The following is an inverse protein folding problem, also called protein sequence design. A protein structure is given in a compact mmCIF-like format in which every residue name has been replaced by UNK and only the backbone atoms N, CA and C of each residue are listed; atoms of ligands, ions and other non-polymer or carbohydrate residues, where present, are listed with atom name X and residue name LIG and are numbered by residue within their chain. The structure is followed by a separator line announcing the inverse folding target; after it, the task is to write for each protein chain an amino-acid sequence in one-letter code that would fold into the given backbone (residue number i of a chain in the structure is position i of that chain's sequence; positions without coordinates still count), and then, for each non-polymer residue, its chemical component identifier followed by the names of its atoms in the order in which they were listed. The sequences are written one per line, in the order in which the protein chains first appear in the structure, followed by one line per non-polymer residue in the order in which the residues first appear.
data_IF_213130065022
#
_entry.id   IF_213130065022
#
_cell.length_a   1.000
_cell.length_b   1.000
_cell.length_c   1.000
_cell.angle_alpha   90.00
_cell.angle_beta   90.00
_cell.angle_gamma   90.00
#
_symmetry.space_group_name_H-M   'P 1'
#
loop_
_entity.id
_entity.type
_entity.pdbx_description
1 polymer ?
#
# COMPACT_ATOMS: atom_id res chain seq x y z
N UNK A 1 -13.27 -23.32 6.98
CA UNK A 1 -14.52 -22.15 6.11
C UNK A 1 -13.72 -21.46 5.22
N UNK A 2 -13.56 -21.40 3.94
CA UNK A 2 -12.54 -20.29 2.87
C UNK A 2 -13.31 -19.04 3.15
N UNK A 3 -11.65 -18.23 3.29
CA UNK A 3 -12.52 -16.89 2.92
C UNK A 3 -12.89 -16.23 1.44
N UNK A 4 -13.96 -16.08 1.61
CA UNK A 4 -14.49 -15.61 0.02
C UNK A 4 -13.91 -14.38 -0.31
N UNK A 5 -13.32 -14.33 -1.73
CA UNK A 5 -13.04 -12.85 -1.99
C UNK A 5 -13.53 -12.49 -3.44
N UNK A 6 -13.74 -11.11 -2.99
CA UNK A 6 -14.28 -9.96 -4.21
C UNK A 6 -13.33 -9.05 -4.73
N UNK A 7 -12.99 -9.09 -6.38
CA UNK A 7 -12.32 -8.11 -7.09
C UNK A 7 -12.63 -7.29 -7.69
N UNK A 8 -12.32 -5.61 -6.85
CA UNK A 8 -12.22 -4.61 -7.48
C UNK A 8 -11.32 -4.07 -8.73
N UNK A 9 -11.67 -3.90 -10.07
CA UNK A 9 -10.32 -3.57 -10.74
C UNK A 9 -9.80 -5.09 -11.19
N UNK A 10 -8.84 -4.87 -12.52
CA UNK A 10 -9.16 -5.88 -13.38
C UNK A 10 -7.14 -5.66 -13.71
N UNK A 11 -6.48 -4.36 -13.42
CA UNK A 11 -5.50 -3.85 -13.54
C UNK A 11 -4.14 -4.87 -13.43
N UNK A 12 -2.88 -4.93 -13.31
CA UNK A 12 -2.07 -5.30 -12.98
C UNK A 12 -1.85 -5.68 -11.71
N UNK A 13 -1.75 -5.36 -10.72
CA UNK A 13 -2.04 -5.26 -9.13
C UNK A 13 -3.07 -5.88 -8.69
N UNK A 14 -3.78 -6.25 -9.18
CA UNK A 14 -5.20 -7.13 -9.03
C UNK A 14 -4.85 -8.40 -9.89
N UNK A 15 -4.33 -8.85 -10.95
CA UNK A 15 -3.45 -9.98 -11.32
C UNK A 15 -2.45 -10.48 -11.10
N UNK A 16 -1.57 -9.76 -10.29
CA UNK A 16 -0.49 -10.13 -9.08
C UNK A 16 -0.95 -10.27 -8.31
N UNK A 17 -2.29 -10.11 -7.45
CA UNK A 17 -3.15 -10.49 -5.95
C UNK A 17 -3.63 -12.10 -6.61
N UNK A 18 -4.25 -11.75 -7.62
CA UNK A 18 -5.03 -12.82 -7.48
C UNK A 18 -4.23 -14.47 -8.33
N UNK A 19 -3.20 -14.26 -8.77
CA UNK A 19 -2.01 -15.01 -8.91
C UNK A 19 -1.70 -15.39 -7.82
N UNK A 20 -0.89 -14.60 -6.66
CA UNK A 20 -0.64 -14.93 -5.22
C UNK A 20 -1.71 -15.90 -4.67
N UNK A 21 -3.33 -15.55 -4.15
CA UNK A 21 -4.12 -16.24 -3.61
C UNK A 21 -4.25 -17.57 -4.74
N UNK A 22 -4.03 -17.69 -5.69
CA UNK A 22 -4.26 -19.14 -5.99
C UNK A 22 -2.95 -19.80 -5.61
N UNK A 23 -2.04 -19.66 -5.11
CA UNK A 23 -1.50 -20.74 -4.90
C UNK A 23 -1.61 -20.93 -2.92
N UNK A 24 -2.47 -20.54 -3.05
CA UNK A 24 -2.88 -20.50 -1.66
C UNK A 24 -4.17 -21.99 -1.68
N UNK A 25 -4.13 -22.11 -0.33
CA UNK A 25 -5.24 -23.83 -0.43
C UNK A 25 -6.83 -23.23 -0.94
N UNK A 26 -7.53 -23.95 -1.60
CA UNK A 26 -8.75 -23.71 -1.57
C UNK A 26 -9.68 -23.70 -0.70
N UNK A 27 -9.58 -24.44 0.56
CA UNK A 27 -9.88 -24.39 1.19
C UNK A 27 -10.06 -23.46 3.35
N UNK A 28 -9.41 -22.62 2.42
CA UNK A 28 -8.70 -21.42 3.03
C UNK A 28 -8.93 -20.12 2.25
N UNK A 29 -9.13 -20.01 1.21
CA UNK A 29 -8.79 -18.69 0.13
C UNK A 29 -9.71 -19.17 -1.20
N UNK A 30 -10.86 -18.46 -1.14
CA UNK A 30 -11.54 -18.49 -2.67
C UNK A 30 -11.70 -17.51 -3.50
N UNK A 31 -11.48 -17.27 -4.43
CA UNK A 31 -11.85 -15.84 -5.74
C UNK A 31 -13.15 -15.62 -5.70
N UNK A 32 -14.12 -15.82 -5.59
CA UNK A 32 -15.81 -15.64 -5.85
C UNK A 32 -16.11 -14.89 -6.69
N UNK A 33 -15.65 -13.58 -7.01
CA UNK A 33 -15.94 -12.71 -8.10
C UNK A 33 -14.93 -11.75 -8.52
N UNK A 34 -15.86 -10.82 -9.57
CA UNK A 34 -14.51 -9.64 -10.19
C UNK A 34 -14.97 -8.31 -10.80
N UNK A 35 -15.60 -6.98 -10.35
CA UNK A 35 -16.26 -6.38 -11.30
C UNK A 35 -14.97 -5.25 -11.57
N UNK A 36 -15.58 -4.86 -12.72
CA UNK A 36 -14.17 -3.90 -13.31
C UNK A 36 -15.31 -2.43 -13.61
N UNK A 37 -14.57 -1.25 -14.44
CA UNK A 37 -15.48 -0.17 -15.04
C UNK A 37 -15.97 -0.82 -15.94
N UNK A 38 -15.72 -1.72 -16.42
CA UNK A 38 -16.73 -2.27 -18.20
C UNK A 38 -16.79 -3.61 -17.54
N UNK A 39 -17.60 -4.20 -18.11
CA UNK A 39 -18.56 -5.35 -18.08
C UNK A 39 -17.01 -6.23 -18.81
N UNK A 40 -17.03 -6.17 -19.45
CA UNK A 40 -16.31 -6.89 -20.45
C UNK A 40 -14.89 -6.97 -20.09
N UNK A 41 -14.04 -6.42 -19.51
CA UNK A 41 -12.93 -6.44 -18.98
C UNK A 41 -13.14 -7.00 -17.32
N UNK A 42 -13.93 -7.19 -16.96
CA UNK A 42 -14.55 -8.45 -15.75
C UNK A 42 -14.54 -9.50 -16.32
N UNK A 43 -15.56 -10.20 -17.79
CA UNK A 43 -15.85 -11.42 -18.04
C UNK A 43 -13.96 -11.97 -18.48
N UNK A 44 -13.46 -11.09 -19.35
CA UNK A 44 -12.13 -11.57 -19.96
C UNK A 44 -11.12 -11.55 -18.78
N UNK A 45 -10.76 -10.91 -17.45
CA UNK A 45 -10.47 -10.77 -16.33
C UNK A 45 -10.75 -12.55 -15.55
N UNK A 46 -12.52 -12.64 -15.89
CA UNK A 46 -12.82 -13.58 -14.88
C UNK A 46 -12.05 -15.01 -15.64
N UNK A 47 -12.79 -15.09 -17.11
CA UNK A 47 -11.47 -16.37 -18.15
C UNK A 47 -10.37 -16.76 -18.45
N UNK A 48 -9.93 -15.51 -17.71
CA UNK A 48 -8.23 -15.74 -17.44
C UNK A 48 -8.00 -16.25 -16.08
N UNK A 49 -8.59 -16.12 -15.29
CA UNK A 49 -8.66 -16.73 -13.80
C UNK A 49 -9.09 -17.43 -13.15
N UNK A 50 -10.32 -18.12 -14.02
CA UNK A 50 -10.86 -19.12 -14.05
C UNK A 50 -12.16 -18.37 -12.34
N UNK A 51 -12.19 -17.37 -12.90
CA UNK A 51 -13.11 -16.72 -11.43
C UNK A 51 -14.36 -17.07 -11.53
N UNK A 52 -15.34 -17.77 -10.81
CA UNK A 52 -17.14 -17.59 -11.00
C UNK A 52 -18.07 -16.66 -11.76
N UNK A 53 -17.51 -15.97 -10.86
CA UNK A 53 -18.16 -14.25 -11.17
C UNK A 53 -18.00 -12.95 -11.53
N UNK A 54 -18.37 -12.66 -12.95
CA UNK A 54 -17.87 -11.42 -13.61
C UNK A 54 -19.20 -10.73 -13.59
N UNK A 55 -19.27 -9.70 -12.64
CA UNK A 55 -20.61 -8.95 -12.32
C UNK A 55 -20.55 -7.42 -13.29
N UNK A 56 -21.80 -6.59 -13.08
CA UNK A 56 -21.80 -5.97 -14.25
C UNK A 56 -21.35 -4.78 -13.98
N UNK A 57 -21.52 -4.55 -12.41
CA UNK A 57 -21.17 -3.25 -11.68
C UNK A 57 -20.36 -3.73 -10.52
N UNK A 58 -19.58 -2.66 -10.19
CA UNK A 58 -18.49 -2.36 -8.30
C UNK A 58 -19.73 -2.55 -7.51
N UNK A 59 -20.99 -2.43 -7.65
CA UNK A 59 -22.18 -2.64 -6.92
C UNK A 59 -23.16 -3.60 -6.63
N UNK A 60 -22.70 -4.50 -7.86
CA UNK A 60 -23.39 -5.79 -7.69
C UNK A 60 -22.44 -6.42 -6.56
N UNK A 61 -21.43 -6.35 -7.43
CA UNK A 61 -19.95 -7.29 -6.19
C UNK A 61 -20.22 -7.08 -4.57
N UNK A 62 -20.36 -5.76 -4.60
CA UNK A 62 -20.40 -5.38 -3.28
C UNK A 62 -21.70 -5.87 -2.31
N UNK A 63 -22.74 -6.25 -2.86
CA UNK A 63 -23.75 -6.48 -2.47
C UNK A 63 -24.04 -8.43 -2.33
N UNK A 64 -23.03 -8.63 -2.98
CA UNK A 64 -23.31 -10.07 -3.08
C UNK A 64 -22.90 -10.78 -1.67
N UNK A 65 -23.72 -10.92 -0.89
CA UNK A 65 -23.88 -12.07 0.44
C UNK A 65 -22.72 -12.89 0.75
N UNK A 66 -22.25 -13.91 -0.68
CA UNK A 66 -21.50 -14.59 -0.79
C UNK A 66 -19.87 -13.68 -0.33
N UNK A 67 -19.43 -12.77 -0.36
CA UNK A 67 -18.38 -12.48 -0.68
C UNK A 67 -18.19 -11.83 0.59
N UNK A 68 -16.98 -12.56 1.37
CA UNK A 68 -16.64 -11.91 2.68
C UNK A 68 -15.99 -10.70 2.78
N UNK A 69 -14.79 -10.67 1.90
CA UNK A 69 -14.16 -9.68 1.73
C UNK A 69 -13.27 -9.26 0.45
N UNK A 70 -13.83 -7.46 0.65
CA UNK A 70 -13.33 -7.39 -0.82
C UNK A 70 -11.94 -6.72 -1.18
N UNK A 71 -11.45 -7.07 -2.32
CA UNK A 71 -9.88 -6.38 -2.36
C UNK A 71 -9.64 -5.14 -3.65
N UNK A 72 -9.47 -4.14 -3.38
CA UNK A 72 -9.27 -3.47 -4.24
C UNK A 72 -7.85 -2.25 -4.76
N UNK A 73 -7.87 -2.81 -5.77
CA UNK A 73 -6.76 -3.06 -6.63
C UNK A 73 -6.92 -1.79 -8.14
N UNK A 74 -7.71 -0.56 -7.79
CA UNK A 74 -7.83 0.15 -8.51
C UNK A 74 -6.75 1.34 -8.95
N UNK A 75 -7.24 1.99 -9.30
CA UNK A 75 -6.29 3.40 -9.61
C UNK A 75 -6.58 4.42 -7.90
N UNK A 76 -5.60 5.11 -7.83
CA UNK A 76 -5.46 5.90 -6.51
C UNK A 76 -6.86 6.55 -5.94
N UNK A 77 -7.05 7.05 -7.28
CA UNK A 77 -8.16 8.10 -6.68
C UNK A 77 -9.65 7.84 -6.86
N UNK A 78 -9.70 6.38 -6.95
CA UNK A 78 -11.47 5.44 -7.08
C UNK A 78 -11.07 5.06 -5.27
N UNK A 79 -10.09 4.67 -4.99
CA UNK A 79 -10.15 4.24 -3.81
C UNK A 79 -11.36 4.40 -3.29
N UNK A 80 -11.01 5.98 -2.54
CA UNK A 80 -12.06 6.47 -1.04
C UNK A 80 -13.61 5.80 -1.60
N UNK A 81 -13.95 6.57 -2.72
CA UNK A 81 -15.86 5.96 -2.91
C UNK A 81 -15.88 4.77 -3.39
N UNK A 82 -14.53 3.87 -3.40
CA UNK A 82 -15.06 1.92 -3.47
C UNK A 82 -14.61 1.75 -2.01
N UNK A 83 -13.78 1.96 -1.27
CA UNK A 83 -13.77 1.75 -0.01
C UNK A 83 -15.45 1.96 0.56
N UNK A 84 -15.53 3.31 0.41
CA UNK A 84 -17.00 3.82 1.36
C UNK A 84 -18.12 2.87 0.95
N UNK A 85 -18.26 2.51 -0.84
CA UNK A 85 -19.40 1.47 -1.31
C UNK A 85 -19.59 0.26 -0.87
N UNK A 86 -18.23 -0.33 -0.47
CA UNK A 86 -18.07 -1.80 -0.03
C UNK A 86 -18.21 -1.14 1.69
N UNK A 87 -17.77 -0.79 2.10
CA UNK A 87 -18.13 -0.17 3.37
C UNK A 87 -19.45 -0.16 3.96
N UNK A 88 -20.25 0.51 3.22
CA UNK A 88 -21.74 0.63 3.33
C UNK A 88 -22.11 -0.62 3.06
N UNK A 89 -22.13 -1.85 1.94
CA UNK A 89 -22.55 -2.73 2.00
C UNK A 89 -21.78 -4.06 2.94
N UNK A 90 -21.39 -3.69 4.31
CA UNK A 90 -21.00 -4.29 5.60
C UNK A 90 -20.00 -5.35 4.98
N UNK A 91 -19.14 -5.30 3.83
CA UNK A 91 -18.43 -5.80 4.00
C UNK A 91 -16.66 -6.00 4.36
N UNK A 92 -15.85 -6.93 4.25
CA UNK A 92 -14.43 -6.47 5.35
C UNK A 92 -13.63 -6.20 3.97
N UNK A 93 -12.44 -5.48 4.12
CA UNK A 93 -12.08 -4.99 3.20
C UNK A 93 -10.31 -4.54 3.36
N UNK A 94 -9.66 -5.10 2.39
CA UNK A 94 -8.20 -4.88 1.47
C UNK A 94 -7.97 -3.58 0.69
N UNK A 95 -7.67 -2.62 0.51
CA UNK A 95 -7.80 -1.58 -0.43
C UNK A 95 -5.66 -1.17 -0.76
N UNK A 96 -5.60 -1.54 -1.65
CA UNK A 96 -4.53 -0.50 -2.13
C UNK A 96 -4.02 0.24 -1.67
N UNK A 97 -2.49 0.12 -2.06
CA UNK A 97 -2.14 1.93 -0.78
C UNK A 97 -1.85 2.76 -2.08
N UNK A 98 -1.62 4.29 -1.93
CA UNK A 98 -2.28 4.68 -1.08
C UNK A 98 -3.70 4.66 -0.55
N UNK A 99 -4.14 4.43 0.75
CA UNK A 99 -5.54 4.43 1.03
C UNK A 99 -6.24 5.19 0.40
N UNK A 100 -5.75 6.49 0.94
CA UNK A 100 -6.46 7.66 0.21
C UNK A 100 -5.38 8.69 -0.31
N UNK A 101 -5.75 9.90 -0.78
CA UNK A 101 -5.28 11.20 -1.46
C UNK A 101 -5.13 12.27 -0.18
N UNK A 102 -6.06 11.83 0.81
CA UNK A 102 -6.34 13.11 1.58
C UNK A 102 -6.42 12.00 3.11
N UNK A 103 -5.85 12.82 3.90
CA UNK A 103 -6.26 12.20 5.89
C UNK A 103 -7.88 12.06 5.94
N UNK A 104 -8.26 13.34 5.79
CA UNK A 104 -9.88 13.48 6.00
C UNK A 104 -10.48 12.50 5.68
N UNK A 105 -9.99 11.31 4.10
CA UNK A 105 -10.76 10.88 3.33
C UNK A 105 -10.23 9.09 4.29
N UNK A 106 -9.56 9.60 4.64
CA UNK A 106 -8.96 7.75 5.38
C UNK A 106 -9.43 7.82 6.82
N UNK A 107 -9.52 9.11 7.22
CA UNK A 107 -10.36 9.45 8.95
C UNK A 107 -11.74 8.69 9.17
N UNK A 108 -12.08 9.18 7.61
CA UNK A 108 -13.89 8.50 7.48
C UNK A 108 -13.90 7.36 6.85
N UNK A 109 -13.35 6.73 6.95
CA UNK A 109 -13.60 5.42 6.15
C UNK A 109 -13.02 4.07 7.44
N UNK A 110 -11.52 5.00 8.35
CA UNK A 110 -11.19 3.89 9.60
C UNK A 110 -12.35 3.95 10.45
N UNK A 111 -13.45 5.64 10.50
CA UNK A 111 -14.43 5.32 11.54
C UNK A 111 -15.66 4.66 11.03
N UNK A 112 -15.99 4.93 9.96
CA UNK A 112 -16.98 3.60 9.13
C UNK A 112 -16.77 2.35 9.24
N UNK A 113 -14.98 1.72 9.44
CA UNK A 113 -15.12 0.41 8.98
C UNK A 113 -15.28 0.30 10.75
N UNK A 114 -14.89 1.01 11.80
CA UNK A 114 -14.89 0.64 13.01
C UNK A 114 -16.42 0.89 13.40
N UNK A 115 -17.30 1.39 13.13
CA UNK A 115 -18.73 1.92 13.88
C UNK A 115 -19.51 0.53 12.89
N UNK A 116 -19.02 0.24 11.92
CA UNK A 116 -19.33 -1.23 11.07
C UNK A 116 -18.99 -2.61 11.83
N UNK A 117 -17.70 -2.36 12.63
CA UNK A 117 -17.11 -3.72 12.95
C UNK A 117 -16.66 -4.39 12.12
N UNK A 118 -16.26 -4.01 10.73
CA UNK A 118 -15.80 -4.24 9.61
C UNK A 118 -13.99 -4.23 9.86
N UNK A 119 -13.12 -5.63 9.68
CA UNK A 119 -12.10 -5.63 9.16
C UNK A 119 -11.55 -4.60 7.80
N UNK A 120 -11.02 -3.78 7.91
CA UNK A 120 -10.41 -2.94 7.01
C UNK A 120 -8.55 -2.57 7.21
N UNK A 121 -7.99 -3.30 6.16
CA UNK A 121 -7.03 -2.42 5.82
C UNK A 121 -6.10 -2.25 4.50
N UNK A 122 -5.28 -1.46 4.74
CA UNK A 122 -4.49 -0.44 3.92
C UNK A 122 -3.51 -1.53 3.54
N UNK A 123 -3.18 -2.08 2.04
CA UNK A 123 -2.20 -2.71 1.08
C UNK A 123 -0.77 -2.46 1.79
N UNK A 124 -0.87 -2.43 2.95
CA UNK A 124 1.04 -2.26 2.80
C UNK A 124 1.43 -3.58 3.31
N UNK A 125 1.11 -4.23 2.08
CA UNK A 125 2.20 -5.52 1.83
C UNK A 125 3.64 -5.98 2.53
N UNK A 126 4.38 -4.80 2.37
CA UNK A 126 5.95 -5.15 2.67
C UNK A 126 5.93 -5.33 4.15
N UNK A 127 4.87 -4.85 4.96
CA UNK A 127 5.38 -5.53 6.31
C UNK A 127 4.85 -6.88 6.98
N UNK A 128 4.42 -7.30 5.84
CA UNK A 128 4.09 -9.38 6.25
C UNK A 128 5.11 -9.95 5.28
N UNK A 129 6.31 -9.36 4.70
CA UNK A 129 7.29 -10.04 4.83
C UNK A 129 8.41 -10.85 5.69
N UNK A 130 9.04 -12.03 5.58
CA UNK A 130 9.67 -12.35 6.61
C UNK A 130 10.47 -11.04 6.85
N UNK A 131 11.59 -10.54 6.44
CA UNK A 131 12.27 -9.63 7.11
C UNK A 131 11.90 -8.64 7.57
N UNK A 132 10.53 -7.67 7.80
CA UNK A 132 9.20 -7.24 8.58
C UNK A 132 9.73 -7.67 9.94
N UNK A 133 9.20 -8.98 9.98
CA UNK A 133 9.14 -9.67 11.18
C UNK A 133 10.38 -10.16 11.94
N UNK A 134 11.03 -10.24 11.26
CA UNK A 134 12.84 -10.59 11.73
C UNK A 134 13.60 -8.95 12.16
N UNK A 135 13.28 -7.80 11.40
CA UNK A 135 13.28 -6.67 11.92
C UNK A 135 12.72 -6.37 13.14
N UNK A 136 11.06 -6.58 13.43
CA UNK A 136 10.81 -5.88 14.79
C UNK A 136 11.31 -6.74 16.03
N UNK A 137 11.59 -8.17 15.58
CA UNK A 137 12.57 -8.74 16.74
C UNK A 137 13.48 -8.10 16.73
N UNK A 138 14.48 -7.78 15.90
CA UNK A 138 16.01 -7.19 16.62
C UNK A 138 15.66 -5.93 16.86
N UNK A 139 14.89 -5.18 16.66
CA UNK A 139 14.28 -3.81 17.60
C UNK A 139 14.26 -4.22 19.03
N UNK A 140 13.33 -5.02 19.11
CA UNK A 140 12.35 -5.40 20.20
C UNK A 140 13.60 -5.92 20.99
N UNK A 141 14.71 -7.11 20.76
CA UNK A 141 15.58 -7.32 21.13
C UNK A 141 16.62 -6.43 22.18
N UNK A 142 16.58 -5.06 21.42
CA UNK A 142 17.66 -4.20 21.61
C UNK A 142 18.99 -4.28 21.55
N UNK A 143 19.27 -4.91 20.38
CA UNK A 143 20.64 -5.42 19.70
C UNK A 143 21.40 -4.05 18.97
N UNK A 144 20.79 -3.10 18.57
CA UNK A 144 21.26 -1.78 18.31
C UNK A 144 21.29 -0.62 19.52
N UNK A 145 20.61 -1.16 20.48
CA UNK A 145 20.31 0.02 21.73
C UNK A 145 19.12 0.91 21.49
N UNK A 146 19.91 2.35 21.81
CA UNK A 146 18.36 3.12 21.42
C UNK A 146 18.54 3.68 19.92
N UNK A 147 17.79 3.74 18.69
CA UNK A 147 17.51 3.75 17.84
C UNK A 147 17.45 5.92 17.80
N UNK A 148 18.40 6.18 17.41
CA UNK A 148 18.79 7.26 16.88
C UNK A 148 18.21 8.20 15.49
N UNK A 149 18.72 7.06 14.76
CA UNK A 149 18.71 7.65 13.20
C UNK A 149 18.19 6.56 12.30
N UNK A 150 16.86 6.98 11.38
CA UNK A 150 17.16 6.37 10.87
C UNK A 150 17.25 6.44 8.67
N UNK A 151 17.72 6.02 7.72
CA UNK A 151 17.97 6.48 6.07
C UNK A 151 16.71 5.58 5.56
N UNK A 152 16.51 5.95 4.78
CA UNK A 152 16.01 4.94 3.60
C UNK A 152 15.74 5.76 2.14
N UNK A 153 15.90 5.14 1.22
CA UNK A 153 15.85 5.34 -0.12
C UNK A 153 15.04 4.50 -0.93
N UNK A 154 14.20 5.00 -1.67
CA UNK A 154 13.18 4.36 -2.57
C UNK A 154 13.17 5.28 -4.02
N UNK A 155 14.51 5.06 -4.99
CA UNK A 155 14.16 5.32 -6.59
C UNK A 155 13.99 4.15 -7.52
N UNK A 156 13.45 4.56 -8.28
CA UNK A 156 12.62 3.74 -9.69
C UNK A 156 12.41 4.47 -10.78
N UNK A 157 12.99 3.87 -12.21
CA UNK A 157 12.95 4.86 -13.28
C UNK A 157 11.75 4.47 -13.97
N UNK A 158 10.74 5.16 -13.19
CA UNK A 158 9.00 5.12 -13.49
C UNK A 158 8.76 6.36 -14.05
N UNK A 159 9.43 7.05 -14.59
CA UNK A 159 8.77 8.55 -15.04
C UNK A 159 8.43 8.42 -16.10
N UNK A 160 8.17 7.66 -17.24
CA UNK A 160 7.69 7.26 -18.31
C UNK A 160 6.06 6.69 -18.23
N UNK A 161 5.98 6.35 -16.66
CA UNK A 161 4.25 5.96 -16.76
C UNK A 161 3.66 6.93 -16.54
N UNK A 162 2.22 6.83 -17.09
CA UNK A 162 1.45 8.32 -16.86
C UNK A 162 0.93 8.38 -15.74
N UNK A 163 0.38 7.65 -15.12
CA UNK A 163 -0.38 7.49 -13.70
C UNK A 163 0.74 7.99 -13.06
N UNK A 164 1.80 7.70 -12.62
CA UNK A 164 2.72 8.59 -11.88
C UNK A 164 2.98 9.95 -11.97
N UNK A 165 3.08 10.59 -13.76
CA UNK A 165 3.05 11.73 -14.00
C UNK A 165 2.25 12.47 -13.59
N UNK A 166 0.94 12.15 -13.44
CA UNK A 166 -0.69 12.98 -13.55
C UNK A 166 -0.81 13.14 -12.00
N UNK A 167 -1.16 14.36 -11.60
CA UNK A 167 -1.70 14.73 -10.53
C UNK A 167 -3.24 14.73 -10.46
N UNK A 168 -3.91 14.10 -11.23
CA UNK A 168 -5.18 13.92 -11.62
C UNK A 168 -5.43 12.18 -10.81
N UNK A 169 -4.11 11.74 -11.20
CA UNK A 169 -4.56 10.21 -10.96
C UNK A 169 -4.26 10.25 -10.16
N UNK A 170 -3.74 10.85 -9.03
CA UNK A 170 -2.95 10.78 -7.77
C UNK A 170 -1.52 10.17 -7.58
N UNK A 171 -0.32 10.55 -8.72
CA UNK A 171 0.43 10.50 -9.49
C UNK A 171 2.05 11.19 -7.91
N UNK A 172 2.74 10.94 -8.19
CA UNK A 172 4.42 11.29 -7.05
C UNK A 172 4.55 9.97 -6.93
N UNK A 173 6.34 10.71 -6.52
CA UNK A 173 7.09 9.69 -5.43
C UNK A 173 6.24 9.39 -3.99
N UNK A 174 6.08 10.49 -3.51
CA UNK A 174 5.36 10.45 -2.59
C UNK A 174 3.75 9.37 -2.12
N UNK A 175 3.03 9.35 -3.12
CA UNK A 175 2.04 8.55 -2.73
C UNK A 175 2.78 6.94 -3.45
N UNK A 176 3.61 6.94 -4.50
CA UNK A 176 3.68 5.49 -5.40
C UNK A 176 4.67 4.87 -4.11
N UNK A 177 5.82 5.53 -3.76
CA UNK A 177 7.44 5.16 -3.01
C UNK A 177 7.54 5.51 -1.73
N UNK A 178 6.60 6.72 -0.78
CA UNK A 178 7.13 7.40 -0.29
C UNK A 178 6.00 6.52 1.00
N UNK A 179 5.10 5.83 0.61
CA UNK A 179 4.11 5.34 1.49
C UNK A 179 5.31 4.04 2.59
N UNK A 180 6.20 3.68 1.53
CA UNK A 180 7.20 2.46 1.83
C UNK A 180 8.07 2.98 3.17
N UNK A 181 8.75 3.86 2.85
CA UNK A 181 9.74 4.53 3.97
C UNK A 181 9.04 5.50 5.01
N UNK A 182 7.85 5.78 4.87
CA UNK A 182 7.14 6.29 5.88
C UNK A 182 6.58 5.16 6.70
N UNK A 183 6.00 4.07 6.15
CA UNK A 183 5.64 3.62 7.41
C UNK A 183 6.50 2.46 7.73
N UNK A 184 8.16 2.74 7.39
CA UNK A 184 8.75 2.11 8.18
C UNK A 184 9.38 2.56 9.33
N UNK A 185 9.41 4.18 9.28
CA UNK A 185 9.39 5.30 10.52
C UNK A 185 8.50 4.84 11.37
N UNK A 186 7.05 4.24 10.77
CA UNK A 186 6.09 4.08 12.33
C UNK A 186 6.37 3.07 12.65
N UNK A 187 6.95 2.25 12.20
CA UNK A 187 7.36 0.81 12.64
C UNK A 187 8.86 0.62 13.54
N UNK A 188 9.80 1.79 12.95
CA UNK A 188 10.67 2.01 14.17
C UNK A 188 10.57 2.69 14.89
N UNK A 189 9.87 3.87 14.93
CA UNK A 189 9.82 4.43 16.25
C UNK A 189 8.39 4.61 17.16
N UNK A 190 7.67 3.62 16.24
CA UNK A 190 6.36 3.75 17.10
C UNK A 190 5.33 4.71 17.07
N UNK A 191 5.79 5.91 16.42
CA UNK A 191 4.90 7.34 17.02
C UNK A 191 5.14 8.55 15.50
N UNK A 192 4.17 9.22 15.82
CA UNK A 192 4.14 10.41 14.80
C UNK A 192 5.48 11.11 14.63
N UNK A 193 5.88 12.02 14.03
CA UNK A 193 6.69 12.92 13.77
C UNK A 193 6.54 14.37 14.67
N UNK A 194 7.26 15.22 14.61
CA UNK A 194 6.94 16.48 15.63
C UNK A 194 6.66 17.67 14.53
N UNK A 195 7.57 17.28 13.36
CA UNK A 195 7.80 17.98 12.48
C UNK A 195 8.74 17.43 10.81
N UNK A 196 8.05 17.70 10.32
CA UNK A 196 9.03 17.82 8.90
C UNK A 196 9.42 18.67 7.62
N UNK A 197 10.96 18.45 7.70
CA UNK A 197 11.35 19.41 6.32
C UNK A 197 11.22 18.51 4.97
N UNK A 198 11.16 19.58 4.01
CA UNK A 198 11.40 18.69 2.93
C UNK A 198 12.11 19.74 1.45
N UNK A 199 12.30 18.70 0.74
CA UNK A 199 12.62 19.93 -0.70
C UNK A 199 12.93 18.85 -1.48
N UNK A 200 12.26 19.18 -2.87
CA UNK A 200 11.81 17.80 -4.26
C UNK A 200 12.11 19.12 -5.72
N UNK A 201 11.74 18.39 -6.35
CA UNK A 201 11.57 18.89 -7.88
C UNK A 201 10.07 18.39 -8.51
N UNK A 202 9.43 18.86 -8.79
CA UNK A 202 7.67 18.96 -9.34
C UNK A 202 8.29 18.78 -10.57
N UNK A 203 7.49 17.95 -11.35
CA UNK A 203 7.41 17.81 -13.00
C UNK A 203 6.39 19.09 -13.25
N UNK A 204 6.39 19.50 -14.79
CA UNK A 204 5.57 20.24 -15.55
C UNK A 204 3.67 20.15 -14.70
N UNK A 205 2.97 19.13 -14.21
CA UNK A 205 1.99 18.76 -14.03
C UNK A 205 2.01 19.45 -12.33
N UNK A 206 2.99 19.68 -11.79
CA UNK A 206 2.96 20.38 -10.27
C UNK A 206 3.00 18.33 -9.46
N UNK A 207 3.48 17.63 -9.84
CA UNK A 207 3.33 16.07 -9.62
C UNK A 207 5.26 16.09 -8.89
N UNK A 208 5.19 15.65 -7.52
CA UNK A 208 6.64 15.46 -7.28
C UNK A 208 7.63 14.31 -8.00
N UNK A 209 8.77 14.49 -8.95
CA UNK A 209 9.58 13.53 -9.16
C UNK A 209 10.98 12.90 -8.60
N UNK A 210 10.76 14.06 -7.29
CA UNK A 210 12.05 13.64 -6.48
C UNK A 210 11.69 14.23 -4.77
N UNK A 211 12.15 13.75 -4.10
CA UNK A 211 11.72 14.34 -2.76
C UNK A 211 12.93 13.97 -1.37
N UNK A 212 13.79 15.13 -1.04
CA UNK A 212 14.01 14.51 0.32
C UNK A 212 13.13 15.38 1.08
N UNK A 213 13.56 14.11 2.31
CA UNK A 213 12.48 14.74 3.38
C UNK A 213 13.07 14.33 4.87
N UNK A 214 13.34 15.03 5.80
CA UNK A 214 13.59 14.92 7.30
C UNK A 214 12.21 14.59 8.27
N UNK A 215 12.25 13.70 9.05
CA UNK A 215 11.19 13.88 10.34
C UNK A 215 11.67 13.87 11.49
N UNK A 216 11.75 14.70 12.20
CA UNK A 216 11.82 15.22 13.27
C UNK A 216 11.16 14.35 14.36
N UNK A 217 11.77 13.80 15.17
CA UNK A 217 10.61 13.22 16.62
C UNK A 217 11.58 13.92 18.05
N UNK A 218 11.25 13.56 19.12
CA UNK A 218 11.62 13.58 20.35
C UNK A 218 13.20 13.10 20.66
N UNK A 219 13.72 14.06 21.62
CA UNK A 219 15.22 13.30 22.07
C UNK A 219 15.61 12.98 21.00
N UNK A 220 15.83 13.94 19.92
CA UNK A 220 16.62 13.93 18.82
C UNK A 220 16.89 12.88 17.76
N UNK A 221 15.69 12.27 18.15
CA UNK A 221 15.70 11.24 16.63
C UNK A 221 15.03 11.80 15.77
N UNK A 222 15.39 11.62 14.46
CA UNK A 222 15.67 11.84 13.02
C UNK A 222 15.39 10.41 11.78
N UNK A 223 14.73 10.93 10.98
CA UNK A 223 14.91 10.21 9.61
C UNK A 223 14.81 10.85 8.72
N UNK A 224 15.43 10.64 7.29
CA UNK A 224 16.01 11.00 5.88
C UNK A 224 15.51 9.77 5.48
N UNK A 225 14.71 10.62 3.89
CA UNK A 225 14.52 9.79 3.41
C UNK A 225 14.43 10.56 2.08
N UNK A 226 14.95 9.72 0.95
CA UNK A 226 14.92 10.10 -0.62
C UNK A 226 13.61 9.06 -1.28
N UNK A 227 13.07 9.89 -2.46
CA UNK A 227 12.07 8.99 -3.31
C UNK A 227 11.93 9.19 -4.54
N UNK A 228 12.60 9.21 -5.41
CA UNK A 228 12.81 9.47 -7.05
C UNK A 228 12.20 8.51 -8.12
N UNK A 229 11.53 8.86 -9.31
CA UNK A 229 10.87 8.43 -9.94
C UNK A 229 12.18 8.79 -11.37
N UNK A 230 12.98 9.01 -11.71
CA UNK A 230 13.58 8.99 -12.67
C UNK A 230 14.97 8.47 -12.45
N UNK A 231 15.60 8.17 -11.35
CA UNK A 231 16.64 7.14 -11.24
C UNK A 231 16.27 6.08 -10.34
N UNK A 232 17.11 4.77 -10.80
CA UNK A 232 16.82 3.43 -9.45
C UNK A 232 18.27 4.16 -8.67
N UNK A 233 18.11 3.86 -6.83
CA UNK A 233 18.45 3.89 -5.84
C UNK A 233 18.66 2.96 -5.28
N UNK A 234 19.45 2.58 -4.23
CA UNK A 234 19.84 1.29 -3.75
C UNK A 234 18.50 0.37 -3.34
N UNK A 235 17.63 1.15 -2.95
CA UNK A 235 16.46 0.94 -2.11
C UNK A 235 16.84 0.42 -0.71
N UNK A 236 17.18 1.24 -0.22
CA UNK A 236 18.11 0.24 1.29
C UNK A 236 17.29 1.41 2.47
N UNK A 237 17.00 0.55 3.59
CA UNK A 237 17.31 1.22 4.71
C UNK A 237 18.17 1.01 5.82
N UNK A 238 18.59 2.22 6.35
CA UNK A 238 19.43 1.55 7.95
C UNK A 238 19.02 2.47 8.96
N UNK A 239 18.83 1.43 10.07
CA UNK A 239 18.48 1.59 11.36
C UNK A 239 19.76 1.89 12.35
N UNK A 240 19.83 2.81 12.39
CA UNK A 240 20.73 3.55 13.54
C UNK A 240 20.95 3.54 15.12
N UNK A 241 21.27 2.72 15.68
CA UNK A 241 21.00 2.83 17.38
C UNK A 241 22.77 3.27 17.48
N UNK A 242 22.51 3.31 19.03
CA UNK A 242 23.81 3.75 20.08
C UNK A 242 24.57 2.46 20.32
N UNK A 243 24.39 1.44 19.83
CA UNK A 243 25.38 -0.14 19.65
C UNK A 243 25.71 -0.88 18.77
N UNK A 244 24.99 0.10 17.17
CA UNK A 244 25.07 -0.90 16.02
C UNK A 244 23.69 -0.21 15.15
N UNK A 245 23.99 -1.09 13.76
CA UNK A 245 22.83 -0.87 13.08
C UNK A 245 22.13 -2.16 12.56
N UNK A 246 21.29 -2.13 11.81
CA UNK A 246 20.46 -2.64 11.06
C UNK A 246 20.30 -1.98 9.71
N UNK A 247 21.00 -3.09 8.58
CA UNK A 247 20.52 -2.84 7.25
C UNK A 247 19.55 -3.49 7.07
N UNK A 248 18.09 -3.27 5.95
CA UNK A 248 17.25 -3.47 4.90
C UNK A 248 17.54 -3.54 3.85
N UNK A 249 18.27 -4.31 2.98
CA UNK A 249 18.51 -4.15 1.31
C UNK A 249 17.35 -4.99 0.46
N UNK A 250 16.60 -4.02 -0.05
CA UNK A 250 15.83 -4.33 -1.42
C UNK A 250 17.07 -5.40 -2.64
N UNK A 251 16.74 -6.63 -2.18
CA UNK A 251 18.34 -7.49 -3.23
C UNK A 251 17.04 -7.31 -4.39
N UNK A 252 17.51 -6.74 -5.23
CA UNK A 252 17.09 -7.45 -6.78
C UNK A 252 18.44 -8.09 -7.12
N UNK A 253 18.66 -9.63 -6.79
CA UNK A 253 19.42 -10.62 -7.44
C UNK A 253 19.80 -9.70 -9.23
N UNK A 254 20.77 -9.02 -9.24
CA UNK A 254 20.89 -9.19 -10.88
C UNK A 254 21.27 -10.22 -11.55
#
# INVERSE_FOLDING_TARGET
MALKWGILSTGKICNDFVNALNYLPDDEHQIVGVAASKKEKAEEFARKHNIPIAYESYEDLAKDTSIGVVYIGTINTAHYALCKLVLSNKKHLLCEKPLCLKYKDAEELITMAKKNKLFFMEGVWSRFFPVYDKLSQLLASNVVGNVIYLTADFGISISAIDRIKSKELGGGTIFDLGVYVLQLAILVFGRNPQSISAVGHLNENGVDESINYVLKYDDGKTASFCTHSRIRMDNSATIYGTKGQIKVCLNHLK
#
